data_IF_581717563708
#
_entry.id   IF_581717563708
#
_cell.length_a   1.000
_cell.length_b   1.000
_cell.length_c   1.000
_cell.angle_alpha   90.00
_cell.angle_beta   90.00
_cell.angle_gamma   90.00
#
_symmetry.space_group_name_H-M   'P 1'
#
loop_
_entity.id
_entity.type
_entity.pdbx_description
1 polymer ?
#
# COMPACT_ATOMS: atom_id res chain seq x y z
N UNK A 1 21.37 18.55 3.67
CA UNK A 1 20.11 18.19 2.97
C UNK A 1 19.83 17.47 3.68
N UNK A 2 17.82 17.46 4.46
CA UNK A 2 17.87 16.47 5.58
C UNK A 2 16.70 15.40 4.73
N UNK A 3 17.29 13.82 5.09
CA UNK A 3 16.51 12.62 4.42
C UNK A 3 14.86 12.91 5.50
N UNK A 4 14.25 12.41 4.59
CA UNK A 4 12.65 12.15 4.59
C UNK A 4 12.41 11.16 3.78
N UNK A 5 11.19 10.46 4.74
CA UNK A 5 10.09 9.51 4.21
C UNK A 5 8.64 10.18 3.57
N UNK A 6 8.19 9.82 2.74
CA UNK A 6 6.91 9.93 1.97
C UNK A 6 6.08 8.75 2.46
N UNK A 7 4.78 9.13 3.52
CA UNK A 7 3.81 8.65 3.88
C UNK A 7 2.59 8.53 3.03
N UNK A 8 1.99 7.48 1.79
CA UNK A 8 0.44 7.97 1.43
C UNK A 8 -0.34 6.64 2.53
N UNK A 9 -1.27 7.33 2.67
CA UNK A 9 -2.54 6.70 3.45
C UNK A 9 -3.58 6.64 2.37
N UNK A 10 -4.26 5.06 2.40
CA UNK A 10 -5.03 4.85 1.67
C UNK A 10 -6.20 3.44 2.84
N UNK A 11 -7.02 4.44 2.83
CA UNK A 11 -7.95 4.25 3.97
C UNK A 11 -8.82 3.05 3.63
N UNK A 12 -8.89 1.97 2.52
CA UNK A 12 -9.82 1.22 2.66
C UNK A 12 -9.60 0.08 2.66
N UNK A 13 -10.15 -1.09 3.28
CA UNK A 13 -10.10 -2.36 4.07
C UNK A 13 -11.67 -3.10 3.46
N UNK A 14 -11.30 -4.33 3.17
CA UNK A 14 -12.33 -5.20 2.93
C UNK A 14 -13.15 -5.60 4.47
N UNK A 15 -12.54 -5.82 5.80
CA UNK A 15 -13.11 -6.22 6.65
C UNK A 15 -12.33 -4.94 7.54
N UNK A 16 -13.09 -4.51 8.57
CA UNK A 16 -12.37 -3.80 10.16
C UNK A 16 -12.06 -4.47 11.36
N UNK A 17 -10.92 -5.28 11.12
CA UNK A 17 -10.37 -6.00 12.70
C UNK A 17 -10.66 -5.59 13.72
N UNK A 18 -11.11 -6.48 14.39
CA UNK A 18 -11.11 -5.68 15.84
C UNK A 18 -10.68 -4.87 16.96
N UNK A 19 -9.10 -5.46 16.31
CA UNK A 19 -7.86 -4.97 17.39
C UNK A 19 -7.30 -3.46 16.79
N UNK A 20 -7.94 -3.26 15.33
CA UNK A 20 -7.17 -2.58 14.11
C UNK A 20 -7.87 -1.23 14.67
N UNK A 21 -7.16 -0.16 15.19
CA UNK A 21 -6.85 1.93 15.46
C UNK A 21 -6.89 2.68 14.59
N UNK A 22 -6.33 1.81 13.60
CA UNK A 22 -6.17 2.62 12.25
C UNK A 22 -6.95 3.69 11.26
N UNK A 23 -7.03 4.45 11.22
CA UNK A 23 -7.95 5.10 10.29
C UNK A 23 -8.37 4.18 8.50
N UNK A 24 -9.55 3.50 8.81
CA UNK A 24 -9.94 2.71 7.52
C UNK A 24 -11.96 2.67 7.78
N UNK A 25 -11.85 2.81 6.58
CA UNK A 25 -12.89 2.55 6.23
C UNK A 25 -13.38 1.23 5.57
N UNK A 26 -14.89 0.55 5.69
CA UNK A 26 -15.40 -0.58 4.84
C UNK A 26 -16.22 -0.18 3.95
N UNK A 27 -16.46 -1.31 2.67
CA UNK A 27 -17.61 -1.16 2.03
C UNK A 27 -17.65 0.23 0.84
N UNK A 28 -16.67 0.77 0.94
CA UNK A 28 -16.28 1.99 -0.51
C UNK A 28 -15.67 1.59 -1.46
N UNK A 29 -15.07 0.57 -1.38
CA UNK A 29 -14.43 0.02 -2.98
C UNK A 29 -14.61 0.90 -4.06
N UNK A 30 -15.94 1.42 -4.31
CA UNK A 30 -16.42 2.06 -5.15
C UNK A 30 -15.96 3.31 -5.56
N UNK A 31 -15.43 3.62 -4.12
CA UNK A 31 -15.12 5.10 -3.84
C UNK A 31 -13.47 5.28 -4.28
N UNK A 32 -12.83 4.44 -4.39
CA UNK A 32 -11.31 4.16 -4.66
C UNK A 32 -10.91 5.65 -6.06
N UNK A 33 -11.46 5.17 -6.52
CA UNK A 33 -11.16 5.89 -8.07
C UNK A 33 -11.52 7.42 -8.09
N UNK A 34 -12.20 7.97 -7.03
CA UNK A 34 -12.31 9.16 -6.59
C UNK A 34 -11.74 9.65 -5.63
N UNK A 35 -10.93 8.91 -4.63
CA UNK A 35 -10.07 8.86 -3.83
C UNK A 35 -8.69 9.28 -4.01
N UNK A 36 -8.10 8.60 -5.13
CA UNK A 36 -7.00 8.44 -5.80
C UNK A 36 -7.02 9.66 -7.04
N UNK A 37 -8.26 10.18 -7.22
CA UNK A 37 -8.26 11.31 -7.90
C UNK A 37 -7.50 12.50 -6.96
N UNK A 38 -8.61 12.56 -5.94
CA UNK A 38 -8.58 13.77 -4.57
C UNK A 38 -7.27 13.60 -3.84
N UNK A 39 -6.52 12.50 -3.97
CA UNK A 39 -5.24 12.20 -3.34
C UNK A 39 -3.57 13.12 -4.79
N UNK A 40 -4.08 12.44 -5.79
CA UNK A 40 -3.29 13.03 -7.29
C UNK A 40 -3.42 14.39 -7.19
N UNK A 41 -4.23 15.32 -6.56
CA UNK A 41 -4.71 16.85 -6.63
C UNK A 41 -4.08 17.21 -5.27
N UNK A 42 -4.33 17.09 -4.28
CA UNK A 42 -3.51 16.82 -2.99
C UNK A 42 -2.01 16.94 -3.45
N UNK A 43 -1.31 15.61 -4.00
CA UNK A 43 0.16 15.93 -3.85
C UNK A 43 0.31 16.83 -4.67
N UNK A 44 -0.75 17.24 -6.35
CA UNK A 44 0.12 17.95 -6.93
C UNK A 44 -0.19 19.75 -6.31
N UNK A 45 -1.06 20.11 -5.38
CA UNK A 45 -0.93 21.18 -4.74
C UNK A 45 0.25 21.30 -3.56
N UNK A 46 0.46 20.22 -3.04
CA UNK A 46 1.79 20.12 -2.29
C UNK A 46 2.59 20.65 -2.65
N UNK A 47 3.84 21.17 -1.21
CA UNK A 47 4.91 22.17 -1.60
C UNK A 47 6.17 21.33 -1.01
N UNK A 48 6.16 19.64 -1.85
CA UNK A 48 6.85 19.35 -1.49
C UNK A 48 8.45 19.11 -1.99
N UNK A 49 8.64 19.75 -3.21
CA UNK A 49 9.18 20.35 -4.01
C UNK A 49 9.76 21.94 -3.57
N UNK A 50 9.61 22.07 -2.88
CA UNK A 50 9.69 23.79 -2.17
C UNK A 50 11.10 23.67 -1.25
N UNK A 51 11.03 22.28 -0.34
CA UNK A 51 11.74 22.04 0.98
C UNK A 51 13.32 21.64 0.41
N UNK A 52 13.97 21.90 0.95
CA UNK A 52 15.60 21.01 0.74
C UNK A 52 15.64 19.77 1.07
N UNK A 53 14.40 18.69 0.77
CA UNK A 53 14.89 17.37 1.29
C UNK A 53 14.95 16.45 0.54
N UNK A 54 16.01 15.45 0.73
CA UNK A 54 15.93 14.19 -0.12
C UNK A 54 14.62 13.20 0.41
N UNK A 55 13.86 12.48 -0.31
CA UNK A 55 12.91 11.82 0.32
C UNK A 55 13.74 10.42 -0.26
N UNK A 56 13.83 9.29 0.52
CA UNK A 56 14.49 8.31 0.20
C UNK A 56 13.63 7.00 0.21
N UNK A 57 12.92 7.19 1.15
CA UNK A 57 11.67 6.17 1.54
C UNK A 57 10.16 6.14 0.85
N UNK A 58 9.63 5.81 0.12
CA UNK A 58 8.38 5.85 0.19
C UNK A 58 6.86 4.86 0.85
N UNK A 59 6.38 5.09 1.05
CA UNK A 59 5.65 3.99 2.42
C UNK A 59 3.97 3.99 2.11
N UNK A 60 3.67 3.17 0.95
CA UNK A 60 1.83 3.41 0.76
C UNK A 60 1.07 2.12 2.44
N UNK A 61 0.76 2.75 2.59
CA UNK A 61 -0.13 2.11 3.88
C UNK A 61 -1.67 2.74 4.63
N UNK A 62 -1.76 1.69 5.55
CA UNK A 62 -3.20 2.72 6.50
C UNK A 62 -4.70 1.57 6.23
N UNK A 63 -5.47 1.27 5.74
CA UNK A 63 -6.25 0.41 5.62
C UNK A 63 -5.86 -1.19 5.01
N UNK A 64 -6.22 -0.79 3.61
CA UNK A 64 -5.26 -2.32 2.83
C UNK A 64 -5.04 -1.69 1.59
N UNK A 65 -4.05 -1.23 1.04
CA UNK A 65 -3.41 -0.11 -0.23
C UNK A 65 -3.75 -1.05 -0.98
N UNK A 66 -3.65 -2.54 -0.87
CA UNK A 66 -2.96 -3.61 -2.33
C UNK A 66 -4.98 -4.10 -2.42
N UNK A 67 -5.68 -3.23 -1.90
CA UNK A 67 -7.30 -3.14 -2.75
C UNK A 67 -7.19 -1.93 -3.88
N UNK A 68 -6.33 -1.39 -4.12
CA UNK A 68 -5.95 -0.67 -5.32
C UNK A 68 -5.43 -1.44 -6.39
N UNK A 69 -5.90 -1.17 -7.73
CA UNK A 69 -5.25 -1.54 -9.18
C UNK A 69 -4.29 -1.26 -9.29
N UNK A 70 -3.32 -2.10 -10.49
CA UNK A 70 -2.17 -1.16 -11.22
C UNK A 70 -2.51 0.26 -11.82
N UNK A 71 -3.31 0.48 -12.54
CA UNK A 71 -3.92 1.66 -12.72
C UNK A 71 -3.70 2.82 -12.03
N UNK A 72 -4.66 2.86 -10.57
CA UNK A 72 -4.56 3.52 -9.73
C UNK A 72 -3.53 3.80 -8.90
N UNK A 73 -2.84 2.63 -8.62
CA UNK A 73 -1.26 2.70 -7.94
C UNK A 73 -0.50 3.88 -8.61
N UNK A 74 -0.74 2.97 -10.38
CA UNK A 74 0.37 4.14 -11.64
C UNK A 74 -0.07 5.52 -11.16
N UNK A 75 -1.52 6.06 -11.37
CA UNK A 75 -1.72 7.43 -11.32
C UNK A 75 -0.75 8.39 -9.70
N UNK A 76 -1.18 7.88 -8.63
CA UNK A 76 -0.68 8.17 -7.82
C UNK A 76 0.92 8.65 -7.72
N UNK A 77 1.90 7.23 -8.01
CA UNK A 77 2.74 7.43 -8.35
C UNK A 77 3.62 8.26 -9.57
N UNK A 78 3.31 8.47 -10.50
CA UNK A 78 3.38 9.46 -11.34
C UNK A 78 3.32 11.37 -11.31
N UNK A 79 2.03 11.10 -10.23
CA UNK A 79 2.02 12.22 -10.27
C UNK A 79 3.00 12.53 -8.79
N UNK A 80 2.81 11.94 -7.87
CA UNK A 80 4.03 11.90 -6.84
C UNK A 80 5.78 12.35 -7.19
N UNK A 81 5.66 11.73 -8.95
CA UNK A 81 7.41 11.67 -9.35
C UNK A 81 7.71 13.04 -10.30
N UNK A 82 6.14 14.04 -10.21
CA UNK A 82 6.33 15.16 -10.77
C UNK A 82 6.87 16.13 -9.69
N UNK A 83 6.66 15.68 -8.38
CA UNK A 83 6.63 16.87 -7.23
C UNK A 83 8.66 16.58 -6.54
N UNK A 84 8.69 14.94 -6.58
CA UNK A 84 9.95 14.11 -5.79
C UNK A 84 10.83 13.52 -7.12
N UNK A 85 11.83 13.40 -6.67
CA UNK A 85 13.00 12.59 -7.51
C UNK A 85 12.85 11.24 -7.23
N UNK A 86 12.19 10.57 -8.22
CA UNK A 86 12.45 9.01 -8.24
C UNK A 86 14.19 8.08 -7.54
N UNK A 87 14.76 8.79 -7.93
CA UNK A 87 16.25 8.38 -8.46
C UNK A 87 16.90 7.97 -6.81
N UNK A 88 16.46 9.17 -5.99
CA UNK A 88 16.57 8.77 -4.38
C UNK A 88 15.92 7.69 -3.97
N UNK A 89 14.56 7.55 -3.83
CA UNK A 89 13.93 6.37 -3.62
C UNK A 89 14.18 5.02 -3.82
N UNK A 90 15.23 4.80 -2.57
CA UNK A 90 15.45 3.57 -2.57
C UNK A 90 14.75 2.62 -1.83
N UNK A 91 13.32 2.86 -1.10
CA UNK A 91 12.50 1.67 -0.80
C UNK A 91 11.50 2.31 -1.19
N UNK A 92 10.58 1.49 -1.49
CA UNK A 92 8.97 1.76 -2.44
C UNK A 92 8.41 0.55 -1.03
N UNK A 93 7.65 0.78 -0.24
CA UNK A 93 6.65 -0.31 0.29
C UNK A 93 5.43 -0.09 0.27
N UNK A 94 4.11 -1.17 -0.12
CA UNK A 94 3.32 -1.44 -0.11
C UNK A 94 2.56 -2.27 1.01
N UNK A 95 1.83 -1.93 1.64
CA UNK A 95 1.07 -3.15 2.60
C UNK A 95 -0.14 -3.91 2.13
N UNK A 96 0.00 -5.09 2.37
CA UNK A 96 -0.82 -6.16 2.06
C UNK A 96 -1.43 -6.65 2.63
N UNK A 97 -2.58 -7.39 2.50
CA UNK A 97 -2.64 -8.51 3.12
C UNK A 97 -3.14 -9.60 2.52
N UNK A 98 -2.73 -11.19 3.34
CA UNK A 98 -2.71 -12.44 2.94
C UNK A 98 -3.71 -12.78 1.98
N UNK A 99 -3.33 -13.46 0.88
CA UNK A 99 -5.01 -13.73 -0.01
C UNK A 99 -5.93 -12.53 -0.84
N UNK A 100 -5.12 -11.35 -1.06
CA UNK A 100 -5.49 -10.34 -1.36
C UNK A 100 -5.07 -9.54 -2.43
N UNK A 101 -3.78 -10.68 -2.86
CA UNK A 101 -3.07 -9.63 -3.70
C UNK A 101 -3.31 -10.77 -4.60
N UNK A 102 -2.69 -11.20 -6.09
CA UNK A 102 -2.55 -11.89 -7.13
C UNK A 102 -1.44 -11.95 -7.40
N UNK A 103 -0.42 -13.21 -8.32
CA UNK A 103 0.71 -12.95 -8.24
C UNK A 103 0.76 -11.47 -10.05
N UNK A 104 -0.12 -11.76 -10.78
CA UNK A 104 -0.32 -11.07 -11.50
C UNK A 104 -0.47 -9.44 -10.98
N UNK A 105 -1.06 -9.01 -9.96
CA UNK A 105 -1.08 -7.90 -8.98
C UNK A 105 -0.20 -7.49 -8.77
N UNK A 106 0.85 -8.59 -7.94
CA UNK A 106 2.04 -8.13 -7.42
C UNK A 106 3.47 -7.85 -8.86
N UNK A 107 3.07 -8.33 -9.85
CA UNK A 107 3.90 -8.61 -10.48
C UNK A 107 3.42 -7.12 -11.19
N UNK A 108 2.51 -6.49 -11.68
CA UNK A 108 1.90 -5.11 -11.86
C UNK A 108 2.51 -4.01 -10.97
N UNK A 109 2.80 -4.03 -9.38
CA UNK A 109 3.02 -3.31 -8.61
C UNK A 109 4.76 -3.52 -8.41
N UNK A 110 5.34 -4.20 -8.72
CA UNK A 110 6.99 -4.21 -8.88
C UNK A 110 7.07 -3.71 -10.28
N UNK A 111 6.37 -3.94 -11.30
CA UNK A 111 6.79 -3.08 -12.54
C UNK A 111 6.61 -1.46 -11.94
N UNK A 112 5.84 -1.43 -11.74
CA UNK A 112 5.61 0.35 -10.77
C UNK A 112 6.99 0.58 -9.82
N UNK A 113 7.73 -0.30 -10.01
CA UNK A 113 8.82 0.04 -8.71
C UNK A 113 8.52 0.13 -7.38
N UNK A 114 7.55 -0.69 -6.90
CA UNK A 114 7.45 -1.51 -5.45
C UNK A 114 8.70 -2.42 -5.14
N UNK A 115 9.06 -2.44 -4.57
CA UNK A 115 10.48 -3.19 -4.55
C UNK A 115 10.10 -4.12 -2.88
N UNK A 116 9.09 -3.33 -1.96
CA UNK A 116 9.38 -3.79 -0.91
C UNK A 116 7.50 -4.30 -0.22
N UNK A 117 7.38 -5.37 0.29
CA UNK A 117 5.72 -5.53 0.59
C UNK A 117 5.72 -5.51 2.02
N UNK A 118 5.19 -5.38 2.95
CA UNK A 118 4.68 -5.06 4.22
C UNK A 118 3.31 -6.17 4.59
N UNK A 119 3.41 -7.58 4.55
CA UNK A 119 2.43 -8.45 4.64
C UNK A 119 1.71 -8.92 6.31
N UNK A 120 0.63 -8.56 6.21
CA UNK A 120 -0.05 -8.15 7.61
C UNK A 120 -0.77 -9.49 8.06
N UNK A 121 0.16 -10.61 8.34
CA UNK A 121 -0.05 -11.77 8.37
C UNK A 121 -0.55 -12.08 9.96
N UNK A 122 -0.05 -11.41 10.99
CA UNK A 122 -0.22 -11.38 12.46
C UNK A 122 -0.50 -12.48 13.35
N UNK A 123 -0.88 -13.88 12.71
CA UNK A 123 -0.76 -15.39 13.44
C UNK A 123 -0.45 -15.65 12.25
N UNK A 124 0.41 -17.49 12.74
CA UNK A 124 0.16 -18.28 11.91
C UNK A 124 -0.83 -19.42 12.42
N UNK A 125 -1.05 -19.33 13.63
CA UNK A 125 -2.42 -19.96 14.62
C UNK A 125 -3.58 -19.58 14.28
N UNK A 126 -4.75 -20.41 13.44
CA UNK A 126 -5.42 -20.48 13.24
C UNK A 126 -6.86 -19.93 13.88
N UNK A 127 -7.15 -20.22 15.41
CA UNK A 127 -7.48 -19.53 16.27
C UNK A 127 -7.53 -18.35 16.78
N UNK A 128 -6.31 -17.84 16.85
CA UNK A 128 -5.69 -16.39 16.72
C UNK A 128 -6.05 -15.59 15.84
N UNK A 129 -6.63 -16.18 14.46
CA UNK A 129 -6.85 -15.58 12.80
C UNK A 129 -8.16 -14.72 13.34
N UNK A 130 -8.82 -16.03 13.40
CA UNK A 130 -10.45 -15.80 13.72
C UNK A 130 -10.86 -14.95 15.00
N UNK A 131 -10.31 -14.88 16.08
CA UNK A 131 -9.96 -13.93 17.53
C UNK A 131 -9.88 -12.83 17.12
N UNK A 132 -8.81 -12.39 16.19
CA UNK A 132 -8.74 -11.10 15.34
C UNK A 132 -9.38 -10.39 14.56
N UNK A 133 -10.48 -11.60 13.95
CA UNK A 133 -11.27 -10.97 12.87
C UNK A 133 -10.70 -11.20 11.58
N UNK A 134 -9.35 -11.74 11.36
CA UNK A 134 -8.44 -11.63 9.80
C UNK A 134 -9.01 -12.71 9.16
N UNK A 135 -9.26 -12.30 7.80
CA UNK A 135 -10.21 -12.98 6.69
C UNK A 135 -9.38 -13.98 5.75
N UNK A 136 -8.10 -14.29 6.27
CA UNK A 136 -7.08 -15.05 5.28
C UNK A 136 -6.71 -16.03 6.50
N UNK A 137 -6.27 -17.54 5.41
CA UNK A 137 -5.99 -18.90 6.06
C UNK A 137 -4.25 -18.22 6.31
N UNK A 138 -3.92 -19.75 7.46
CA UNK A 138 -2.69 -19.66 7.41
C UNK A 138 -1.96 -20.32 5.59
N UNK A 139 -2.54 -21.16 4.73
CA UNK A 139 -2.46 -21.46 3.82
C UNK A 139 -2.03 -20.10 2.66
N UNK A 140 -2.74 -18.96 2.87
CA UNK A 140 -3.28 -17.88 1.67
C UNK A 140 -1.81 -16.96 2.73
N UNK A 141 -1.31 -16.80 3.95
CA UNK A 141 -0.21 -16.66 3.93
C UNK A 141 0.77 -16.68 3.53
N UNK A 142 1.38 -18.44 2.85
CA UNK A 142 2.42 -19.34 2.57
C UNK A 142 2.50 -18.90 1.00
N UNK A 143 1.16 -18.66 0.38
CA UNK A 143 0.62 -18.67 -1.19
C UNK A 143 1.06 -17.06 -1.40
N UNK A 144 0.77 -16.42 -0.46
CA UNK A 144 0.88 -15.11 -0.46
C UNK A 144 2.45 -14.52 -0.90
N UNK A 145 2.88 -15.10 -0.26
CA UNK A 145 4.87 -15.15 0.48
C UNK A 145 5.38 -15.44 -0.56
N UNK A 146 5.00 -16.50 -1.22
CA UNK A 146 5.61 -17.49 -2.55
C UNK A 146 5.37 -16.11 -3.82
N UNK A 147 4.00 -15.78 -4.12
CA UNK A 147 3.49 -15.23 -4.93
C UNK A 147 4.80 -13.49 -4.90
N UNK A 148 4.64 -13.37 -3.74
CA UNK A 148 5.78 -11.90 -3.82
C UNK A 148 7.03 -12.35 -3.94
N UNK A 149 7.61 -13.18 -3.53
CA UNK A 149 8.70 -13.97 -4.37
C UNK A 149 9.61 -13.92 -5.41
N UNK A 150 8.16 -14.66 -5.91
CA UNK A 150 8.07 -14.85 -8.07
C UNK A 150 7.89 -13.28 -8.51
N UNK A 151 6.98 -12.53 -8.14
CA UNK A 151 7.19 -11.23 -8.74
C UNK A 151 8.48 -10.35 -8.83
#
# INVERSE_FOLDING_TARGET
MTEAGIYIHIPFCKTKCMYCDFYSITDRKKDADRFVSALCNEISHSSLDEYPWIFDTLFIGGGTPSLLNGNQLESILTTLSKKVSFSYLTEKTIEINPGEASLEKLTDFYSLGINRVSMGVQSLDKELLVFLTRSHSVKQVFETFDHIRTA
#
